data_IF_163278218153
#
_entry.id   IF_163278218153
#
_cell.length_a   1.000
_cell.length_b   1.000
_cell.length_c   1.000
_cell.angle_alpha   90.00
_cell.angle_beta   90.00
_cell.angle_gamma   90.00
#
_symmetry.space_group_name_H-M   'P 1'
#
loop_
_entity.id
_entity.type
_entity.pdbx_description
1 polymer ?
#
# COMPACT_ATOMS: atom_id res chain seq x y z
N UNK A 1 -10.31 20.84 -14.82
CA UNK A 1 -10.34 20.89 -16.46
C UNK A 1 -8.94 21.57 -16.76
N UNK A 2 -8.43 21.52 -17.50
CA UNK A 2 -7.88 22.28 -18.59
C UNK A 2 -8.11 21.83 -19.57
N UNK A 3 -8.25 23.22 -20.74
CA UNK A 3 -8.83 23.01 -21.84
C UNK A 3 -7.13 23.38 -22.97
N UNK A 4 -6.49 22.18 -23.96
CA UNK A 4 -5.61 22.57 -24.18
C UNK A 4 -5.87 22.81 -26.28
N UNK A 5 -7.20 23.16 -25.96
CA UNK A 5 -7.62 22.64 -28.17
C UNK A 5 -8.62 21.81 -27.87
N UNK A 6 -8.01 20.36 -28.91
CA UNK A 6 -8.14 19.10 -28.64
C UNK A 6 -7.65 18.04 -28.04
N UNK A 7 -7.37 18.64 -27.15
CA UNK A 7 -6.95 17.73 -25.81
C UNK A 7 -7.54 18.58 -24.31
N UNK A 8 -8.20 17.93 -23.52
CA UNK A 8 -8.48 18.66 -22.40
C UNK A 8 -7.49 17.76 -20.83
N UNK A 9 -7.32 18.22 -20.02
CA UNK A 9 -6.85 17.29 -19.03
C UNK A 9 -7.53 17.36 -17.80
N UNK A 10 -8.00 16.59 -16.99
CA UNK A 10 -8.50 16.73 -15.62
C UNK A 10 -7.98 16.26 -14.97
N UNK A 11 -7.85 17.09 -13.56
CA UNK A 11 -6.98 16.55 -12.40
C UNK A 11 -8.35 16.71 -11.82
N UNK A 12 -7.92 15.23 -10.68
CA UNK A 12 -9.06 14.82 -10.02
C UNK A 12 -8.09 14.91 -8.21
N UNK A 13 -7.94 15.14 -7.56
CA UNK A 13 -7.52 15.13 -6.11
C UNK A 13 -8.84 14.59 -5.25
N UNK A 14 -8.37 13.34 -4.80
CA UNK A 14 -9.13 12.74 -3.42
C UNK A 14 -8.41 12.46 -1.86
N UNK A 15 -9.23 12.54 -1.76
CA UNK A 15 -8.81 12.57 -0.14
C UNK A 15 -9.04 11.24 0.48
N UNK A 16 -7.96 10.31 0.93
CA UNK A 16 -8.08 9.47 1.68
C UNK A 16 -8.83 8.70 2.78
N UNK A 17 -8.53 9.87 3.30
CA UNK A 17 -9.84 10.30 4.38
C UNK A 17 -11.20 9.67 4.22
N UNK A 18 -11.60 9.61 2.54
CA UNK A 18 -13.35 9.56 2.46
C UNK A 18 -12.77 8.52 1.46
N UNK A 19 -12.13 7.78 0.76
CA UNK A 19 -11.96 7.41 -0.04
C UNK A 19 -10.74 6.04 -0.23
N UNK A 20 -10.92 4.93 -0.37
CA UNK A 20 -9.65 3.95 -0.38
C UNK A 20 -9.83 3.72 -1.82
N UNK A 21 -8.36 3.13 -2.37
CA UNK A 21 -8.24 2.71 -3.86
C UNK A 21 -8.99 1.91 -4.88
N UNK A 22 -9.78 1.04 -4.03
CA UNK A 22 -11.39 0.48 -4.87
C UNK A 22 -12.58 1.51 -5.18
N UNK A 23 -12.79 2.15 -3.86
CA UNK A 23 -13.38 3.37 -4.06
C UNK A 23 -13.23 4.43 -5.25
N UNK A 24 -11.67 4.91 -5.12
CA UNK A 24 -11.78 5.89 -6.33
C UNK A 24 -11.98 5.12 -7.44
N UNK A 25 -11.69 3.76 -7.65
CA UNK A 25 -11.89 2.94 -9.17
C UNK A 25 -13.71 2.77 -8.86
N UNK A 26 -14.58 2.95 -8.57
CA UNK A 26 -15.77 2.69 -8.47
C UNK A 26 -16.31 4.16 -9.25
N UNK A 27 -15.66 5.03 -8.50
CA UNK A 27 -15.95 6.42 -8.86
C UNK A 27 -15.61 7.07 -9.81
N UNK A 28 -14.43 6.22 -10.65
CA UNK A 28 -14.23 6.74 -11.86
C UNK A 28 -14.75 5.46 -12.97
N UNK A 29 -15.94 4.47 -12.76
CA UNK A 29 -16.41 3.64 -13.49
C UNK A 29 -17.73 4.67 -13.85
N UNK A 30 -18.14 4.73 -12.40
CA UNK A 30 -19.81 5.56 -12.43
C UNK A 30 -19.42 6.98 -13.29
N UNK A 31 -18.08 7.69 -12.93
CA UNK A 31 -18.52 8.78 -13.58
C UNK A 31 -18.12 8.63 -15.44
N UNK A 32 -17.55 7.58 -15.93
CA UNK A 32 -17.00 7.15 -17.20
C UNK A 32 -18.65 7.14 -17.73
N UNK A 33 -19.65 6.17 -16.93
CA UNK A 33 -20.89 5.48 -17.31
C UNK A 33 -21.63 6.90 -17.20
N UNK A 34 -21.89 7.80 -16.70
CA UNK A 34 -23.01 8.49 -16.66
C UNK A 34 -22.28 9.99 -17.35
N UNK A 35 -20.57 9.79 -18.05
CA UNK A 35 -20.62 10.60 -18.84
C UNK A 35 -20.68 10.53 -19.93
N UNK A 36 -20.82 9.03 -20.19
CA UNK A 36 -21.20 8.24 -22.07
C UNK A 36 -22.70 7.99 -21.60
N UNK A 37 -23.36 7.86 -21.09
CA UNK A 37 -24.59 8.12 -21.07
C UNK A 37 -25.60 9.04 -19.38
N UNK A 38 -25.66 10.39 -19.77
CA UNK A 38 -26.23 11.01 -18.32
C UNK A 38 -27.90 10.46 -17.86
N UNK A 39 -28.24 9.82 -19.02
CA UNK A 39 -29.88 9.04 -19.03
C UNK A 39 -29.59 8.44 -17.77
N UNK A 40 -28.67 7.45 -17.55
CA UNK A 40 -28.39 6.43 -16.96
C UNK A 40 -28.74 6.30 -15.61
N UNK A 41 -28.92 5.50 -14.73
CA UNK A 41 -29.12 5.98 -13.49
C UNK A 41 -28.41 4.61 -12.64
N UNK A 42 -27.26 5.28 -11.69
CA UNK A 42 -26.63 4.01 -10.80
C UNK A 42 -27.61 3.21 -10.03
N UNK A 43 -27.16 1.96 -9.32
CA UNK A 43 -27.95 0.89 -9.00
C UNK A 43 -28.44 1.65 -7.33
N UNK A 44 -29.29 1.46 -6.64
CA UNK A 44 -29.53 2.10 -5.25
C UNK A 44 -28.78 1.15 -4.56
N UNK A 45 -28.12 1.68 -3.45
CA UNK A 45 -27.03 0.71 -2.55
C UNK A 45 -28.25 0.76 -0.93
N UNK A 46 -28.23 -0.47 -0.33
CA UNK A 46 -29.17 -0.99 0.75
C UNK A 46 -28.01 -0.77 1.47
N UNK A 47 -27.23 -0.61 2.01
CA UNK A 47 -25.61 -0.43 2.63
C UNK A 47 -24.92 0.59 2.04
N UNK A 48 -24.55 1.55 3.33
CA UNK A 48 -23.77 2.61 3.05
C UNK A 48 -22.34 2.72 4.01
N UNK A 49 -20.93 3.36 3.80
CA UNK A 49 -20.17 3.34 4.55
C UNK A 49 -20.08 3.53 5.96
N UNK A 50 -21.14 4.26 6.72
CA UNK A 50 -21.36 4.39 7.89
C UNK A 50 -21.75 3.02 8.44
N UNK A 51 -22.65 2.67 7.60
CA UNK A 51 -23.26 0.94 8.34
C UNK A 51 -22.07 0.00 8.89
N UNK A 52 -21.25 -0.48 7.79
CA UNK A 52 -20.08 -0.73 7.48
C UNK A 52 -19.26 -0.14 9.10
N UNK A 53 -18.84 0.82 8.97
CA UNK A 53 -18.51 1.23 10.23
C UNK A 53 -18.62 1.06 11.82
N UNK A 54 -20.03 1.04 11.88
CA UNK A 54 -20.77 0.69 12.98
C UNK A 54 -21.09 -0.65 13.48
N UNK A 55 -21.00 -1.10 12.26
CA UNK A 55 -20.59 -3.06 12.67
C UNK A 55 -18.65 -3.13 13.34
N UNK A 56 -18.00 -2.71 12.37
CA UNK A 56 -16.92 -2.66 12.41
C UNK A 56 -16.72 -2.55 13.98
N UNK A 57 -17.29 -1.16 14.60
CA UNK A 57 -17.16 -0.60 16.19
C UNK A 57 -17.58 -1.90 17.09
N UNK A 58 -18.82 -2.24 16.95
CA UNK A 58 -19.59 -3.24 17.66
C UNK A 58 -19.17 -4.50 17.89
N UNK A 59 -17.76 -5.07 16.95
CA UNK A 59 -16.82 -5.94 17.10
C UNK A 59 -16.05 -5.81 18.13
N UNK A 60 -16.65 -6.68 19.42
CA UNK A 60 -15.34 -7.12 20.30
C UNK A 60 -14.30 -7.71 19.87
N UNK A 61 -13.00 -6.41 20.51
CA UNK A 61 -11.97 -6.73 19.90
C UNK A 61 -11.47 -8.27 20.44
N UNK A 62 -10.85 -9.02 19.91
CA UNK A 62 -10.44 -10.43 20.44
C UNK A 62 -9.24 -10.74 21.09
N UNK A 63 -9.37 -11.04 22.25
CA UNK A 63 -8.77 -11.27 23.49
C UNK A 63 -6.90 -11.88 23.03
N UNK A 64 -7.15 -12.50 21.71
CA UNK A 64 -6.32 -13.80 21.41
C UNK A 64 -5.14 -12.47 20.59
N UNK A 65 -6.14 -11.83 19.65
CA UNK A 65 -5.08 -10.84 19.06
C UNK A 65 -4.17 -10.16 19.72
N UNK A 66 -5.17 -8.96 20.86
CA UNK A 66 -4.41 -8.58 21.76
C UNK A 66 -3.07 -9.27 22.75
N UNK A 67 -3.11 -10.45 22.53
CA UNK A 67 -2.27 -11.03 23.61
C UNK A 67 -0.88 -11.36 22.24
N UNK A 68 -0.96 -11.94 21.40
CA UNK A 68 -0.23 -12.27 20.46
C UNK A 68 -0.13 -10.64 20.38
N UNK A 69 -0.41 -9.54 19.79
CA UNK A 69 0.23 -8.16 19.71
C UNK A 69 1.17 -8.00 20.46
N UNK A 70 1.01 -8.47 22.26
CA UNK A 70 1.45 -7.60 23.25
C UNK A 70 2.97 -8.54 23.32
N UNK A 71 3.01 -9.77 22.44
CA UNK A 71 3.88 -10.45 22.98
C UNK A 71 4.97 -9.65 21.64
N UNK A 72 4.40 -9.77 20.60
CA UNK A 72 5.31 -9.37 19.25
C UNK A 72 5.86 -8.13 19.74
N UNK A 73 5.33 -6.80 20.56
CA UNK A 73 6.10 -5.65 20.52
C UNK A 73 7.23 -5.60 21.09
N UNK A 74 7.72 -7.18 22.05
CA UNK A 74 8.72 -6.88 22.26
C UNK A 74 9.70 -7.30 21.48
N UNK A 75 9.56 -7.79 20.15
CA UNK A 75 10.59 -8.38 19.33
C UNK A 75 10.20 -7.67 17.97
N UNK A 76 9.48 -6.19 18.22
CA UNK A 76 9.22 -5.76 16.17
C UNK A 76 10.09 -4.71 16.30
N UNK A 77 10.76 -5.62 15.11
CA UNK A 77 12.50 -4.10 14.66
C UNK A 77 11.59 -2.77 15.06
N UNK A 78 12.29 -1.27 15.20
CA UNK A 78 12.35 -0.62 14.27
C UNK A 78 11.80 -0.50 12.90
N UNK A 79 11.36 1.08 12.56
CA UNK A 79 11.76 1.45 11.17
C UNK A 79 12.82 1.10 10.80
N UNK A 80 13.23 1.27 9.28
CA UNK A 80 14.04 1.30 8.68
C UNK A 80 14.40 2.59 8.76
N UNK A 81 15.92 2.96 9.08
CA UNK A 81 16.75 4.35 9.68
C UNK A 81 17.40 4.74 8.16
N UNK A 82 16.11 4.90 7.45
CA UNK A 82 17.04 5.13 6.05
C UNK A 82 17.99 6.82 6.26
N UNK A 83 19.12 6.86 4.99
CA UNK A 83 20.06 7.96 5.40
C UNK A 83 18.89 9.51 4.92
N UNK A 84 18.57 10.26 5.77
CA UNK A 84 17.68 10.80 5.50
C UNK A 84 18.68 12.67 5.21
N UNK A 85 18.22 13.53 4.33
CA UNK A 85 19.17 14.48 4.34
C UNK A 85 18.93 15.58 5.19
N UNK A 86 17.41 15.77 6.41
CA UNK A 86 17.19 16.50 7.14
C UNK A 86 16.49 15.93 8.02
N UNK A 87 15.81 16.55 9.39
CA UNK A 87 15.40 16.15 10.45
C UNK A 87 14.12 16.34 9.59
N UNK A 88 12.96 14.88 9.55
CA UNK A 88 11.48 15.36 9.15
C UNK A 88 10.76 16.26 9.97
N UNK A 89 11.16 16.34 10.87
CA UNK A 89 10.36 17.68 11.74
C UNK A 89 11.10 19.15 11.79
N UNK A 90 11.42 19.07 10.60
CA UNK A 90 12.10 20.37 9.90
C UNK A 90 11.89 21.08 8.47
N UNK A 91 10.98 19.52 7.98
CA UNK A 91 10.14 19.60 7.12
C UNK A 91 8.73 20.48 6.96
N UNK A 92 8.69 21.45 6.28
CA UNK A 92 7.47 22.12 6.41
C UNK A 92 6.59 21.70 5.90
N UNK A 93 5.80 22.33 4.57
CA UNK A 93 5.10 21.09 3.36
C UNK A 93 5.53 20.70 2.92
N UNK A 94 5.60 19.14 2.74
CA UNK A 94 6.29 18.07 1.97
C UNK A 94 5.76 18.54 0.80
N UNK A 95 6.89 18.12 -0.48
CA UNK A 95 6.92 18.48 -1.58
C UNK A 95 7.17 16.86 -2.15
N UNK A 96 6.34 16.09 -2.72
CA UNK A 96 6.41 14.50 -2.78
C UNK A 96 6.81 14.30 -4.49
N UNK A 97 7.48 13.08 -4.83
CA UNK A 97 8.03 13.00 -6.38
C UNK A 97 7.96 11.55 -6.37
N UNK A 98 8.10 10.99 -8.00
CA UNK A 98 7.75 9.64 -8.03
C UNK A 98 8.92 9.00 -8.51
N UNK A 99 9.02 7.99 -8.04
CA UNK A 99 10.12 7.02 -9.23
C UNK A 99 8.77 6.21 -9.42
N UNK A 100 8.85 5.51 -10.70
CA UNK A 100 8.44 4.43 -11.42
C UNK A 100 9.05 3.39 -12.11
N UNK A 101 8.54 2.05 -12.00
CA UNK A 101 9.04 1.00 -13.37
C UNK A 101 8.26 0.06 -13.58
N UNK A 102 8.41 -0.30 -14.47
CA UNK A 102 7.18 -1.98 -14.86
C UNK A 102 8.11 -2.87 -15.63
N UNK A 103 7.89 -4.06 -15.63
CA UNK A 103 8.01 -5.30 -16.16
C UNK A 103 6.76 -5.58 -17.13
N UNK A 104 7.15 -5.78 -17.97
CA UNK A 104 6.31 -6.44 -19.31
C UNK A 104 6.11 -7.97 -18.85
N UNK A 105 4.54 -8.00 -19.29
CA UNK A 105 4.03 -8.94 -19.00
C UNK A 105 4.73 -10.23 -18.77
N UNK A 106 5.79 -11.09 -20.27
CA UNK A 106 6.63 -12.17 -20.13
C UNK A 106 7.18 -12.06 -18.86
N UNK A 107 7.77 -10.74 -18.45
CA UNK A 107 8.76 -10.74 -17.64
C UNK A 107 7.97 -11.05 -15.84
N UNK A 108 7.04 -10.28 -15.81
CA UNK A 108 5.86 -10.50 -14.50
C UNK A 108 5.48 -12.22 -14.90
N UNK A 109 4.76 -12.51 -15.54
CA UNK A 109 4.80 -14.16 -15.62
C UNK A 109 5.68 -15.07 -14.93
N UNK A 110 6.90 -14.54 -15.73
CA UNK A 110 8.25 -15.43 -15.72
C UNK A 110 8.39 -15.44 -13.98
N UNK A 111 8.21 -13.98 -13.37
CA UNK A 111 8.84 -13.47 -12.16
C UNK A 111 7.57 -14.59 -11.16
N UNK A 112 5.92 -14.58 -11.16
CA UNK A 112 4.98 -14.93 -11.02
C UNK A 112 5.20 -16.64 -11.09
N UNK A 113 5.78 -17.29 -12.08
CA UNK A 113 5.98 -19.00 -11.92
C UNK A 113 7.24 -19.26 -11.00
N UNK A 114 7.77 -17.96 -11.25
CA UNK A 114 9.68 -18.18 -9.97
C UNK A 114 8.98 -18.21 -8.55
N UNK A 115 7.94 -17.09 -7.91
CA UNK A 115 7.65 -16.83 -6.85
C UNK A 115 6.80 -18.57 -6.50
N UNK A 116 5.85 -18.84 -7.24
CA UNK A 116 4.91 -20.26 -7.37
C UNK A 116 6.02 -21.24 -7.15
N UNK A 117 6.97 -21.58 -7.74
CA UNK A 117 7.99 -22.69 -7.53
C UNK A 117 9.24 -22.21 -5.95
N UNK A 118 9.18 -21.31 -5.70
CA UNK A 118 9.60 -21.39 -4.33
C UNK A 118 8.47 -21.21 -3.27
N UNK A 119 7.50 -21.01 -3.59
CA UNK A 119 5.93 -21.66 -2.61
C UNK A 119 5.49 -19.89 -2.04
N UNK A 120 6.07 -18.93 -2.81
CA UNK A 120 6.10 -17.41 -2.43
C UNK A 120 4.66 -17.07 -3.01
N UNK A 121 3.87 -16.32 -2.61
CA UNK A 121 2.85 -15.71 -3.48
C UNK A 121 3.13 -14.03 -4.10
N UNK A 122 3.10 -13.61 -5.26
CA UNK A 122 4.08 -12.99 -5.79
C UNK A 122 4.23 -11.29 -4.86
N UNK A 123 2.88 -10.75 -3.65
CA UNK A 123 2.76 -9.97 -3.26
C UNK A 123 4.32 -10.44 -2.35
N UNK A 124 4.37 -11.82 -1.64
CA UNK A 124 5.23 -11.91 -0.36
C UNK A 124 6.70 -11.57 -0.90
N UNK A 125 6.80 -12.12 -2.18
CA UNK A 125 8.11 -12.30 -3.14
C UNK A 125 8.43 -10.36 -3.14
N UNK A 126 7.61 -9.16 -3.45
CA UNK A 126 8.00 -8.07 -3.88
C UNK A 126 8.05 -7.51 -2.75
N UNK A 127 7.15 -7.55 -1.66
CA UNK A 127 7.96 -7.28 0.07
C UNK A 127 9.24 -7.68 0.50
N UNK A 128 9.38 -8.93 0.12
CA UNK A 128 10.61 -9.76 0.16
C UNK A 128 11.87 -8.18 -0.17
N UNK A 129 11.85 -8.46 -1.66
CA UNK A 129 12.81 -7.78 -2.66
C UNK A 129 12.78 -5.96 -2.07
N UNK A 130 11.53 -5.38 -1.52
CA UNK A 130 11.83 -4.23 -1.22
C UNK A 130 11.85 -4.51 0.22
N UNK A 131 11.97 -5.11 1.28
CA UNK A 131 12.63 -5.12 2.61
C UNK A 131 13.88 -5.36 3.05
N UNK A 132 14.63 -6.05 1.55
CA UNK A 132 15.82 -6.75 1.50
C UNK A 132 16.52 -5.16 1.20
N UNK A 133 15.98 -4.52 -0.01
CA UNK A 133 16.57 -3.23 -0.55
C UNK A 133 16.52 -1.96 0.76
N UNK A 134 15.47 -1.87 1.25
CA UNK A 134 15.81 -1.03 2.72
C UNK A 134 16.71 -1.60 3.46
N UNK A 135 16.62 -2.95 3.69
CA UNK A 135 17.34 -3.03 4.99
C UNK A 135 18.90 -2.82 4.27
N UNK A 136 19.47 -3.02 2.96
CA UNK A 136 21.02 -2.65 2.78
C UNK A 136 21.14 -0.71 2.46
N UNK A 137 19.77 -0.51 2.57
CA UNK A 137 20.12 1.21 2.29
C UNK A 137 20.22 1.69 3.68
N UNK A 138 19.98 1.19 4.40
CA UNK A 138 19.49 1.25 6.02
C UNK A 138 20.51 1.29 6.65
N UNK A 139 21.61 0.52 6.04
CA UNK A 139 22.68 -0.05 6.74
C UNK A 139 22.49 -1.57 7.92
N UNK A 140 21.21 -1.91 8.25
CA UNK A 140 21.03 -3.23 9.54
C UNK A 140 19.91 -3.80 8.99
N UNK A 141 20.04 -5.02 9.37
CA UNK A 141 19.38 -6.61 8.80
C UNK A 141 17.94 -6.32 9.15
N UNK A 142 17.25 -6.20 10.36
CA UNK A 142 15.79 -6.14 10.82
C UNK A 142 15.33 -4.81 10.46
N UNK A 143 14.22 -5.11 9.96
CA UNK A 143 12.90 -3.75 10.40
C UNK A 143 11.87 -4.03 10.09
N UNK A 144 11.07 -3.14 10.54
CA UNK A 144 9.47 -3.14 10.68
C UNK A 144 8.66 -2.19 9.46
N UNK A 145 7.84 -2.55 8.36
CA UNK A 145 7.07 -2.42 7.65
C UNK A 145 5.72 -1.61 8.13
N UNK A 146 5.12 -1.22 7.29
CA UNK A 146 4.08 -0.97 7.11
C UNK A 146 3.09 -1.22 6.10
N UNK A 147 2.11 -2.07 6.50
CA UNK A 147 1.39 -2.39 5.05
C UNK A 147 -0.23 -2.08 5.29
N UNK A 148 -0.06 -1.76 3.73
CA UNK A 148 -1.55 -1.36 3.41
C UNK A 148 -2.73 -2.43 3.39
N UNK A 149 -3.32 -2.25 3.77
CA UNK A 149 -4.38 -3.52 3.79
C UNK A 149 -5.56 -3.17 3.41
N UNK A 150 -6.73 -3.47 1.78
CA UNK A 150 -7.71 -3.40 1.02
C UNK A 150 -8.87 -4.36 2.21
N UNK A 151 -9.53 -4.31 3.36
CA UNK A 151 -9.88 -5.23 4.37
C UNK A 151 -11.86 -4.46 4.40
N UNK A 152 -12.45 -5.01 3.40
CA UNK A 152 -13.35 -4.84 2.74
C UNK A 152 -14.34 -5.98 3.49
N UNK A 153 -14.87 -6.62 4.64
CA UNK A 153 -15.39 -7.25 5.01
C UNK A 153 -16.74 -8.10 4.21
N UNK A 154 -17.30 -8.81 3.71
CA UNK A 154 -18.17 -9.62 2.81
C UNK A 154 -19.69 -9.04 3.94
N UNK A 155 -19.98 -8.16 4.78
CA UNK A 155 -21.14 -7.99 5.43
C UNK A 155 -22.17 -7.87 4.26
N UNK A 156 -22.47 -7.57 2.97
CA UNK A 156 -23.65 -7.12 2.52
C UNK A 156 -23.06 -7.94 1.20
N UNK A 157 -24.02 -8.13 0.13
CA UNK A 157 -23.82 -8.59 -1.24
C UNK A 157 -23.19 -7.14 -1.77
N UNK A 158 -23.42 -5.95 -1.69
CA UNK A 158 -23.19 -4.80 -2.40
C UNK A 158 -22.17 -4.22 -2.12
N UNK A 159 -21.50 -4.42 -0.85
CA UNK A 159 -20.06 -3.86 0.06
C UNK A 159 -19.03 -3.54 -1.19
N UNK A 160 -18.53 -4.47 -2.27
CA UNK A 160 -18.01 -4.29 -3.09
C UNK A 160 -18.09 -2.92 -4.14
N UNK A 161 -19.65 -1.88 -4.08
CA UNK A 161 -20.35 -0.95 -4.89
C UNK A 161 -19.94 0.40 -3.67
N UNK A 162 -19.61 -0.08 -2.39
CA UNK A 162 -19.73 0.98 -1.52
C UNK A 162 -18.15 1.85 -1.60
N UNK A 163 -18.66 3.36 -1.68
CA UNK A 163 -17.75 4.21 -1.27
C UNK A 163 -17.39 4.47 0.17
N UNK A 164 -16.19 4.59 -0.06
CA UNK A 164 -15.43 4.71 1.82
C UNK A 164 -13.92 4.31 1.81
N UNK A 165 -13.29 4.57 3.16
CA UNK A 165 -11.83 3.96 3.22
C UNK A 165 -12.32 2.88 3.93
N UNK A 166 -12.11 1.56 3.02
CA UNK A 166 -11.82 0.58 4.19
C UNK A 166 -10.50 -0.01 4.10
N UNK A 167 -9.26 0.83 4.05
CA UNK A 167 -8.02 0.98 4.40
C UNK A 167 -7.90 0.39 5.86
N UNK A 168 -7.05 -0.69 5.93
CA UNK A 168 -6.05 -0.82 7.40
C UNK A 168 -4.65 -0.82 7.41
N UNK A 169 -4.26 -0.84 8.21
CA UNK A 169 -2.49 -0.92 8.19
C UNK A 169 -2.42 -2.24 9.25
N UNK A 170 -1.26 -2.62 9.06
CA UNK A 170 -0.53 -3.95 9.65
C UNK A 170 1.37 -3.64 9.42
N UNK A 171 1.35 -3.70 10.77
CA UNK A 171 2.86 -4.18 10.88
C UNK A 171 3.62 -5.34 10.81
N UNK A 172 4.71 -5.17 9.48
CA UNK A 172 5.22 -6.58 9.79
C UNK A 172 7.02 -6.39 9.67
N UNK A 173 7.30 -7.22 10.15
CA UNK A 173 8.69 -7.19 10.66
C UNK A 173 9.57 -8.27 9.38
N UNK A 174 10.33 -7.60 9.24
CA UNK A 174 11.49 -8.31 7.94
C UNK A 174 12.46 -8.37 9.03
N UNK A 175 13.01 -9.76 8.91
CA UNK A 175 13.87 -10.51 10.02
C UNK A 175 14.73 -11.42 9.04
N UNK A 176 15.62 -10.99 8.38
CA UNK A 176 16.26 -12.23 7.26
C UNK A 176 17.17 -13.56 8.05
N UNK A 177 17.35 -14.19 7.38
CA UNK A 177 17.88 -15.30 7.69
C UNK A 177 19.33 -15.45 6.55
N UNK A 178 20.26 -16.49 7.08
CA UNK A 178 21.68 -16.39 5.85
C UNK A 178 21.11 -16.79 4.46
N UNK A 179 20.20 -17.17 3.85
CA UNK A 179 19.70 -16.71 2.28
C UNK A 179 18.18 -16.38 2.24
N UNK A 180 18.20 -15.98 0.76
CA UNK A 180 16.88 -15.10 0.64
C UNK A 180 16.00 -15.91 0.58
N UNK A 181 16.00 -17.47 0.13
CA UNK A 181 14.45 -18.04 0.42
C UNK A 181 13.77 -18.77 1.24
N UNK A 182 14.81 -18.72 2.27
CA UNK A 182 14.38 -19.18 3.76
C UNK A 182 13.76 -17.63 4.47
N UNK A 183 14.37 -16.12 3.74
CA UNK A 183 13.99 -15.09 4.61
C UNK A 183 12.29 -14.59 4.11
N UNK A 184 12.24 -14.84 2.55
CA UNK A 184 11.19 -15.10 2.18
C UNK A 184 9.93 -15.27 2.44
N UNK A 185 10.74 -17.04 2.64
CA UNK A 185 9.51 -17.83 3.44
C UNK A 185 9.14 -17.40 4.79
N UNK A 186 10.04 -16.80 5.48
CA UNK A 186 9.79 -16.59 6.74
C UNK A 186 9.00 -15.35 6.72
N UNK A 187 9.36 -14.48 6.03
CA UNK A 187 8.26 -13.30 5.81
C UNK A 187 6.90 -13.61 5.42
N UNK A 188 6.99 -14.29 4.64
CA UNK A 188 5.23 -14.76 4.53
C UNK A 188 4.48 -15.12 5.34
N UNK A 189 5.27 -16.13 6.25
CA UNK A 189 4.50 -17.09 7.00
C UNK A 189 4.18 -16.08 8.34
N UNK A 190 5.30 -15.19 8.71
CA UNK A 190 4.76 -14.12 9.48
C UNK A 190 3.46 -13.18 8.82
N UNK A 191 3.77 -12.81 7.55
CA UNK A 191 2.22 -11.94 6.97
C UNK A 191 1.12 -13.09 7.42
N UNK A 192 1.41 -13.91 6.82
CA UNK A 192 0.22 -14.88 7.31
C UNK A 192 -0.53 -15.04 8.37
N UNK A 193 0.85 -15.25 9.62
CA UNK A 193 0.33 -14.98 10.97
C UNK A 193 -0.62 -13.90 11.73
N UNK A 194 0.15 -12.60 11.05
CA UNK A 194 0.16 -11.07 11.61
C UNK A 194 -1.48 -10.82 11.45
N UNK A 195 -1.90 -11.31 9.49
CA UNK A 195 -3.36 -11.42 9.36
C UNK A 195 -4.36 -11.66 9.76
N UNK A 196 -3.97 -13.17 10.44
CA UNK A 196 -4.75 -14.18 11.72
C UNK A 196 -5.05 -13.06 12.54
N UNK A 197 -4.35 -11.80 13.12
CA UNK A 197 -4.63 -11.10 14.02
C UNK A 197 -4.78 -9.54 13.35
N UNK A 198 -5.37 -9.49 12.26
CA UNK A 198 -5.47 -7.78 11.99
C UNK A 198 -6.34 -7.35 12.63
N UNK A 199 -7.31 -7.86 13.20
CA UNK A 199 -8.86 -7.03 14.07
C UNK A 199 -8.03 -6.30 15.05
N UNK A 200 -6.96 -6.10 15.13
CA UNK A 200 -6.04 -5.44 16.13
C UNK A 200 -5.30 -4.43 14.98
N UNK A 201 -5.73 -3.48 14.76
CA UNK A 201 -4.83 -2.47 13.70
C UNK A 201 -3.66 -2.23 14.00
N UNK A 202 -2.58 -1.68 13.07
CA UNK A 202 -1.66 -1.58 13.29
C UNK A 202 -0.84 -0.32 14.31
N UNK A 203 -2.44 0.88 14.00
CA UNK A 203 -2.12 1.97 15.00
C UNK A 203 -2.63 1.57 16.04
N UNK A 204 -3.18 1.09 17.11
CA UNK A 204 -3.27 0.49 18.27
C UNK A 204 -2.27 -0.16 18.57
N UNK A 205 -1.57 -0.84 17.79
CA UNK A 205 -0.03 -1.65 18.32
C UNK A 205 0.93 -0.46 18.31
N UNK A 206 1.05 0.79 16.80
CA UNK A 206 1.89 1.49 17.57
C UNK A 206 1.77 2.49 18.59
N UNK A 207 0.56 2.83 18.93
CA UNK A 207 0.02 3.53 20.20
C UNK A 207 0.34 2.98 21.71
N UNK A 208 0.58 1.64 21.27
CA UNK A 208 1.17 0.84 22.53
C UNK A 208 3.11 0.49 22.69
N UNK A 209 3.34 0.69 21.36
CA UNK A 209 4.89 1.04 21.16
C UNK A 209 5.60 2.22 21.76
N UNK A 210 4.09 3.37 21.44
CA UNK A 210 5.05 4.87 21.68
C UNK A 210 4.36 4.93 23.44
N UNK A 211 3.78 4.24 24.13
CA UNK A 211 3.25 4.32 25.39
C UNK A 211 4.94 3.40 26.09
N UNK A 212 5.77 2.15 24.85
CA UNK A 212 6.52 1.54 25.90
C UNK A 212 7.75 2.51 25.28
N UNK A 213 7.92 2.99 24.45
CA UNK A 213 9.37 3.42 24.08
C UNK A 213 9.31 4.75 23.57
N UNK A 214 8.57 5.18 23.42
CA UNK A 214 8.22 6.30 22.97
C UNK A 214 7.93 7.15 21.53
N UNK A 215 7.40 8.33 20.88
CA UNK A 215 6.68 8.41 19.60
C UNK A 215 7.57 7.87 18.75
N UNK A 216 8.58 8.61 19.03
CA UNK A 216 9.98 8.27 17.82
C UNK A 216 9.94 6.44 17.48
N UNK A 217 9.95 5.82 18.08
CA UNK A 217 10.01 4.36 18.69
C UNK A 217 8.88 3.22 17.45
N UNK A 218 7.60 4.71 17.68
CA UNK A 218 6.25 3.68 16.73
C UNK A 218 6.30 4.64 15.64
N UNK A 219 7.34 5.84 15.02
CA UNK A 219 6.97 6.17 14.01
C UNK A 219 7.02 5.00 12.69
N UNK A 220 6.25 4.82 11.86
CA UNK A 220 6.93 3.63 11.20
C UNK A 220 6.17 4.48 9.03
N UNK A 221 7.13 5.09 9.14
CA UNK A 221 6.64 6.20 7.78
C UNK A 221 7.45 5.57 6.62
N UNK A 222 7.81 4.92 6.25
CA UNK A 222 8.02 3.25 5.14
C UNK A 222 6.77 2.18 4.99
N UNK A 223 6.10 2.56 4.21
CA UNK A 223 4.95 1.82 3.64
C UNK A 223 4.93 0.96 2.29
N UNK A 224 4.37 0.03 2.65
CA UNK A 224 4.22 -1.28 0.76
C UNK A 224 2.43 -1.35 0.87
N UNK A 225 2.25 -0.98 -0.37
CA UNK A 225 0.71 -1.35 -0.92
C UNK A 225 1.35 -2.00 -2.02
N UNK A 226 0.23 -3.49 -1.67
CA UNK A 226 0.16 -4.38 -2.92
C UNK A 226 -1.52 -4.21 -3.26
N UNK A 227 -1.47 -3.62 -4.53
CA UNK A 227 -3.06 -4.05 -5.02
C UNK A 227 -2.96 -4.77 -6.28
N UNK A 228 -2.27 -5.96 -5.78
CA UNK A 228 -2.17 -7.32 -6.74
C UNK A 228 -3.59 -8.09 -6.59
N UNK A 229 -3.81 -8.40 -7.73
CA UNK A 229 -5.46 -8.92 -7.50
C UNK A 229 -6.73 -8.18 -7.35
N UNK A 230 -6.12 -7.03 -7.51
CA UNK A 230 -7.38 -5.76 -7.77
C UNK A 230 -7.54 -5.68 -9.91
N UNK A 231 -8.59 -6.13 -10.11
CA UNK A 231 -8.91 -5.97 -11.49
C UNK A 231 -8.81 -4.60 -12.01
N UNK A 232 -7.66 -3.75 -12.03
CA UNK A 232 -7.67 -2.43 -12.14
C UNK A 232 -8.04 -2.28 -13.57
N UNK A 233 -7.60 -3.01 -14.19
CA UNK A 233 -8.06 -3.06 -15.51
C UNK A 233 -9.87 -3.04 -16.31
N UNK A 234 -10.40 -3.48 -14.90
CA UNK A 234 -12.08 -3.63 -14.95
C UNK A 234 -12.86 -2.32 -14.83
N UNK A 235 -11.80 -1.25 -14.23
CA UNK A 235 -12.79 0.15 -14.48
C UNK A 235 -12.05 0.81 -15.52
N UNK A 236 -10.67 1.02 -15.46
CA UNK A 236 -10.07 1.87 -16.24
C UNK A 236 -9.97 1.39 -18.15
N UNK A 237 -10.06 -0.26 -18.50
CA UNK A 237 -10.22 -0.34 -19.27
C UNK A 237 -11.43 -0.11 -20.73
N UNK A 238 -12.46 0.39 -19.52
CA UNK A 238 -13.89 0.77 -20.87
C UNK A 238 -13.66 2.46 -20.30
N UNK A 239 -12.66 2.95 -20.20
CA UNK A 239 -12.80 4.25 -20.34
C UNK A 239 -12.21 5.04 -22.04
N UNK A 240 -13.09 4.84 -22.33
CA UNK A 240 -12.71 5.46 -24.32
C UNK A 240 -12.08 6.58 -24.34
N UNK A 241 -12.69 7.41 -23.55
CA UNK A 241 -12.42 8.76 -23.66
C UNK A 241 -11.17 9.59 -22.52
N UNK A 242 -10.79 8.61 -21.66
CA UNK A 242 -10.11 8.64 -20.71
C UNK A 242 -9.02 8.20 -20.26
N UNK A 243 -8.17 9.10 -20.24
CA UNK A 243 -6.74 8.02 -20.09
C UNK A 243 -5.41 8.46 -18.99
N UNK A 244 -5.79 7.69 -18.23
CA UNK A 244 -4.40 8.09 -16.94
C UNK A 244 -2.94 8.22 -17.70
N UNK A 245 -2.59 9.70 -17.04
CA UNK A 245 -1.57 10.26 -17.19
C UNK A 245 -0.58 10.18 -16.40
N UNK A 246 -0.64 10.25 -15.46
CA UNK A 246 -0.42 11.11 -14.21
C UNK A 246 -1.14 10.55 -13.03
N UNK A 247 0.01 9.92 -11.57
CA UNK A 247 -0.94 10.41 -10.43
C UNK A 247 0.36 10.16 -9.45
N UNK A 248 -0.16 10.81 -8.21
CA UNK A 248 1.06 11.04 -7.23
C UNK A 248 0.34 10.72 -5.92
N UNK A 249 0.48 9.86 -4.82
CA UNK A 249 -0.02 9.59 -3.44
C UNK A 249 0.77 10.39 -2.42
N UNK A 250 -0.12 10.97 -2.08
CA UNK A 250 1.09 12.11 -0.69
C UNK A 250 -0.11 11.31 0.71
N UNK A 251 0.75 11.02 1.60
CA UNK A 251 0.07 10.51 3.07
C UNK A 251 0.97 11.48 3.96
N UNK A 252 0.55 12.03 4.63
CA UNK A 252 1.14 12.60 6.06
C UNK A 252 1.86 11.78 6.99
N UNK A 253 3.12 11.98 7.58
CA UNK A 253 3.99 10.77 8.25
C UNK A 253 4.34 9.72 7.51
N UNK A 254 3.82 9.60 6.19
CA UNK A 254 4.55 8.80 5.56
C UNK A 254 5.77 9.36 4.28
N UNK A 255 7.16 9.12 4.53
CA UNK A 255 8.25 9.58 3.57
C UNK A 255 8.60 8.21 2.59
N UNK A 256 8.28 7.23 2.37
CA UNK A 256 8.05 6.18 1.31
C UNK A 256 7.37 5.92 1.52
N UNK A 257 6.54 5.50 0.19
CA UNK A 257 5.22 4.65 -0.30
C UNK A 257 5.69 3.84 -1.35
N UNK A 258 5.79 2.54 -0.98
CA UNK A 258 5.85 1.65 -1.88
C UNK A 258 4.51 1.10 -2.48
N UNK A 259 4.20 1.02 -3.67
CA UNK A 259 2.72 0.76 -4.58
C UNK A 259 3.01 0.22 -5.56
N UNK A 260 2.87 -1.75 -5.73
CA UNK A 260 2.31 -2.22 -6.71
C UNK A 260 0.80 -2.63 -7.13
N UNK A 261 1.11 -2.65 -8.33
CA UNK A 261 -0.12 -3.35 -9.01
C UNK A 261 -0.06 -3.77 -10.35
N UNK A 262 -0.88 -4.67 -10.70
CA UNK A 262 -1.14 -5.14 -11.81
C UNK A 262 -2.12 -4.20 -12.74
N UNK A 263 -1.71 -3.96 -14.41
CA UNK A 263 -2.31 -3.23 -15.37
C UNK A 263 -1.79 -4.18 -16.97
N UNK A 264 -2.88 -3.99 -17.52
CA UNK A 264 -2.36 -4.79 -18.72
C UNK A 264 -1.85 -5.79 -19.07
N UNK A 265 -1.63 -6.66 -18.03
CA UNK A 265 -0.61 -8.08 -17.28
C UNK A 265 0.48 -7.24 -17.33
N UNK A 266 0.81 -6.03 -17.23
CA UNK A 266 2.56 -5.71 -16.45
C UNK A 266 2.22 -5.55 -15.03
N UNK A 267 3.27 -5.65 -14.44
CA UNK A 267 3.39 -5.25 -13.29
C UNK A 267 4.04 -3.65 -13.48
N UNK A 268 3.53 -2.97 -12.46
CA UNK A 268 3.78 -1.63 -12.78
C UNK A 268 3.96 -1.16 -10.62
N UNK A 269 5.18 -0.79 -10.68
CA UNK A 269 5.02 0.15 -9.25
C UNK A 269 5.82 1.20 -9.22
N UNK A 270 5.52 1.84 -7.85
CA UNK A 270 6.04 3.64 -7.75
C UNK A 270 6.39 3.66 -6.75
N UNK A 271 7.51 4.19 -6.33
CA UNK A 271 7.78 5.19 -4.92
C UNK A 271 7.78 6.16 -5.36
N UNK A 272 6.20 6.78 -4.19
CA UNK A 272 6.04 8.01 -3.82
C UNK A 272 7.21 8.60 -2.65
N UNK A 273 7.85 9.90 -2.70
CA UNK A 273 8.17 10.17 -1.00
C UNK A 273 8.53 11.26 -1.39
N UNK A 274 8.76 11.65 0.22
CA UNK A 274 9.22 12.94 0.30
C UNK A 274 10.57 13.95 -0.22
N UNK A 275 10.51 14.74 -1.43
CA UNK A 275 11.78 15.58 -2.24
C UNK A 275 12.74 15.64 -0.98
N UNK A 276 12.51 16.38 0.77
CA UNK A 276 13.41 16.77 1.02
C UNK A 276 14.21 15.99 1.98
N UNK A 277 13.52 14.96 2.15
CA UNK A 277 14.49 14.14 2.96
C UNK A 277 15.29 13.18 2.55
N UNK A 278 15.13 12.82 0.86
CA UNK A 278 16.10 12.03 0.22
C UNK A 278 16.75 12.94 -0.41
N UNK A 279 18.19 12.38 -0.64
CA UNK A 279 19.13 12.50 -1.64
C UNK A 279 18.53 12.05 -2.95
N UNK A 280 18.22 12.85 -4.24
CA UNK A 280 18.15 12.39 -5.14
C UNK A 280 18.35 11.14 -6.15
N UNK A 281 20.30 11.44 -5.70
CA UNK A 281 20.89 10.26 -6.55
C UNK A 281 20.55 8.68 -5.36
N UNK A 282 20.40 8.77 -4.03
CA UNK A 282 20.55 7.75 -3.38
C UNK A 282 19.33 7.03 -3.71
N UNK A 283 18.38 7.68 -3.76
CA UNK A 283 16.60 7.08 -3.71
C UNK A 283 16.77 6.95 -4.78
N UNK A 284 17.39 7.47 -6.06
CA UNK A 284 17.29 6.65 -7.28
C UNK A 284 18.27 5.02 -7.52
N UNK A 285 19.38 5.29 -6.69
CA UNK A 285 20.24 3.80 -6.63
C UNK A 285 19.26 2.51 -5.91
N UNK A 286 18.69 3.16 -4.77
CA UNK A 286 17.90 2.42 -4.33
C UNK A 286 16.82 1.82 -4.87
N UNK A 287 16.08 2.40 -5.57
CA UNK A 287 14.66 2.23 -6.80
C UNK A 287 15.68 1.13 -7.49
N UNK A 288 16.56 1.54 -8.27
CA UNK A 288 17.36 1.03 -9.50
C UNK A 288 17.67 -0.45 -8.91
N UNK A 289 18.09 -0.44 -7.16
CA UNK A 289 18.16 -1.87 -6.99
C UNK A 289 17.41 -2.86 -6.72
N UNK A 290 16.11 -2.44 -6.39
CA UNK A 290 14.79 -2.88 -5.59
C UNK A 290 14.71 -3.70 -7.85
N UNK A 291 14.79 -2.54 -8.18
CA UNK A 291 13.91 -3.19 -9.96
C UNK A 291 15.04 -4.48 -10.38
N UNK A 292 16.22 -4.51 -10.11
CA UNK A 292 17.30 -5.24 -10.17
C UNK A 292 17.41 -6.73 -9.68
N UNK A 293 16.47 -6.23 -8.86
CA UNK A 293 15.94 -7.87 -7.65
C UNK A 293 14.82 -8.57 -8.30
N UNK A 294 14.04 -8.16 -9.17
CA UNK A 294 13.08 -8.69 -9.70
C UNK A 294 13.13 -9.13 -10.82
#
# INVERSE_FOLDING_TARGET
LVDGGAKASLFVCLDNLMLDGLSMQILLAELEQLYTDPGQSLPELEIGFRDYLEHVQQRPTNDVSLAYWARRLDHLPPAPRLPLRCDPGDVGLPHFARLSARLAAPQWEALKARARAEGLTPSALLLSAYAATLSAWAGHDELSLNLTLFDREPLHPQIEQVLGDFTTLLLLAWQPTADWRSSAQGLQQRLRQDLLHRDVSAIQVMRQLARRAGQAAAAMPVVFTSALGFEQDRFLAHASWMKPRWGLSHTPQVWLDHQVYESEGELRFNWDYVQELFEPQQIQDAFDRYVSLL
#
